data_IF_384722016494
#
_entry.id   IF_384722016494
#
_cell.length_a   1.000
_cell.length_b   1.000
_cell.length_c   1.000
_cell.angle_alpha   90.00
_cell.angle_beta   90.00
_cell.angle_gamma   90.00
#
_symmetry.space_group_name_H-M   'P 1'
#
loop_
_entity.id
_entity.type
_entity.pdbx_description
1 polymer ?
#
# COMPACT_ATOMS: atom_id res chain seq x y z
N UNK A 1 -43.56 -24.86 5.14
CA UNK A 1 -42.00 -24.54 4.63
C UNK A 1 -40.94 -24.07 5.54
N UNK A 2 -40.25 -25.10 4.98
CA UNK A 2 -38.90 -24.78 6.41
C UNK A 2 -38.16 -23.77 5.97
N UNK A 3 -37.10 -23.00 7.01
CA UNK A 3 -36.81 -21.90 6.54
C UNK A 3 -35.90 -21.61 5.26
N UNK A 4 -35.59 -22.83 4.77
CA UNK A 4 -34.90 -23.27 3.67
C UNK A 4 -35.50 -23.45 2.64
N UNK A 5 -36.75 -23.43 2.35
CA UNK A 5 -37.89 -23.60 1.13
C UNK A 5 -37.86 -21.80 1.24
N UNK A 6 -38.17 -21.21 2.01
CA UNK A 6 -38.15 -19.47 1.76
C UNK A 6 -37.27 -18.79 1.54
N UNK A 7 -35.83 -19.33 2.31
CA UNK A 7 -34.71 -18.56 1.54
C UNK A 7 -34.43 -18.99 0.38
N UNK A 8 -34.69 -20.08 -0.18
CA UNK A 8 -34.35 -20.70 -1.85
C UNK A 8 -35.14 -19.86 -2.65
N UNK A 9 -36.99 -19.36 -2.24
CA UNK A 9 -37.38 -18.79 -2.97
C UNK A 9 -37.26 -17.41 -3.04
N UNK A 10 -36.25 -16.81 -2.07
CA UNK A 10 -35.94 -15.60 -2.29
C UNK A 10 -34.68 -14.74 -3.09
N UNK A 11 -33.62 -16.02 -3.35
CA UNK A 11 -32.93 -16.71 -4.07
C UNK A 11 -33.10 -16.34 -5.60
N UNK A 12 -34.15 -17.43 -5.83
CA UNK A 12 -34.77 -17.52 -7.17
C UNK A 12 -35.26 -16.03 -8.13
N UNK A 13 -35.61 -15.40 -7.42
CA UNK A 13 -35.92 -13.84 -7.94
C UNK A 13 -34.89 -13.08 -8.08
N UNK A 14 -33.68 -13.26 -7.57
CA UNK A 14 -32.59 -12.03 -7.80
C UNK A 14 -32.00 -12.64 -9.25
N UNK A 15 -32.31 -10.94 -9.62
CA UNK A 15 -31.59 -10.86 -10.83
C UNK A 15 -30.26 -10.08 -10.48
N UNK A 16 -29.24 -10.64 -11.85
CA UNK A 16 -27.94 -10.04 -12.12
C UNK A 16 -27.89 -9.06 -13.21
N UNK A 17 -27.75 -8.18 -13.06
CA UNK A 17 -27.59 -7.29 -14.12
C UNK A 17 -25.65 -7.20 -14.46
N UNK A 18 -25.43 -7.22 -15.73
CA UNK A 18 -23.75 -7.08 -15.70
C UNK A 18 -24.00 -5.60 -16.86
N UNK A 19 -22.98 -4.75 -16.21
CA UNK A 19 -22.91 -3.25 -16.30
C UNK A 19 -21.35 -3.22 -17.00
N UNK A 20 -20.98 -2.82 -18.25
CA UNK A 20 -19.82 -2.71 -19.10
C UNK A 20 -19.37 -1.56 -18.83
N UNK A 21 -17.60 -1.25 -18.66
CA UNK A 21 -17.16 0.05 -19.16
C UNK A 21 -16.84 1.19 -17.61
N UNK A 22 -17.66 0.44 -16.67
CA UNK A 22 -17.84 1.54 -15.21
C UNK A 22 -18.13 0.44 -14.27
N UNK A 23 -17.94 1.51 -13.35
CA UNK A 23 -17.88 0.65 -11.41
C UNK A 23 -19.07 1.46 -11.47
N UNK A 24 -20.21 0.69 -10.47
CA UNK A 24 -21.32 1.56 -9.91
C UNK A 24 -20.88 1.64 -8.54
N UNK A 25 -21.11 3.19 -7.69
CA UNK A 25 -20.86 3.58 -6.70
C UNK A 25 -21.55 2.74 -5.83
N UNK A 26 -22.65 1.86 -5.94
CA UNK A 26 -23.66 1.61 -4.67
C UNK A 26 -22.75 0.76 -3.95
N UNK A 27 -21.94 -0.35 -4.77
CA UNK A 27 -21.14 -1.72 -3.85
C UNK A 27 -20.19 -1.35 -2.83
N UNK A 28 -19.07 0.09 -3.55
CA UNK A 28 -18.27 0.54 -2.48
C UNK A 28 -18.80 1.77 -1.28
N UNK A 29 -19.90 1.84 -1.70
CA UNK A 29 -20.87 2.87 -0.64
C UNK A 29 -21.08 1.51 0.32
N UNK A 30 -22.22 0.79 -0.10
CA UNK A 30 -22.24 -0.41 0.96
C UNK A 30 -21.69 -1.01 1.68
N UNK A 31 -20.26 -1.64 1.14
CA UNK A 31 -19.41 -2.13 1.85
C UNK A 31 -18.34 -1.24 2.36
N UNK A 32 -18.36 0.12 2.30
CA UNK A 32 -17.59 0.85 3.13
C UNK A 32 -18.23 0.97 4.41
N UNK A 33 -19.30 1.37 4.50
CA UNK A 33 -20.32 1.41 5.31
C UNK A 33 -20.10 0.44 6.86
N UNK A 34 -20.10 -1.22 5.62
CA UNK A 34 -20.12 -2.80 6.84
C UNK A 34 -18.82 -2.49 7.15
N UNK A 35 -17.60 -2.30 6.36
CA UNK A 35 -16.32 -2.37 6.55
C UNK A 35 -15.73 -1.37 7.55
N UNK A 36 -16.23 0.16 7.74
CA UNK A 36 -16.23 1.26 8.38
C UNK A 36 -17.02 0.81 9.99
N UNK A 37 -18.03 0.22 9.57
CA UNK A 37 -18.27 -0.15 11.47
C UNK A 37 -17.36 -1.30 12.17
N UNK A 38 -16.61 -2.16 11.17
CA UNK A 38 -15.76 -2.69 12.07
C UNK A 38 -14.50 -2.86 12.31
N UNK A 39 -13.92 -1.64 10.91
CA UNK A 39 -12.37 -1.46 11.29
C UNK A 39 -12.16 -0.36 11.57
N UNK A 40 -13.15 0.92 11.59
CA UNK A 40 -13.12 2.25 11.73
C UNK A 40 -13.43 2.84 9.79
N UNK A 41 -13.31 4.11 10.00
CA UNK A 41 -12.97 4.65 8.83
C UNK A 41 -11.93 4.71 7.93
N UNK A 42 -12.26 4.43 6.61
CA UNK A 42 -10.59 4.42 5.92
C UNK A 42 -10.51 5.66 5.31
N UNK A 43 -9.91 6.07 6.69
CA UNK A 43 -8.90 7.67 6.37
C UNK A 43 -8.28 8.28 5.53
N UNK A 44 -8.03 7.66 3.93
CA UNK A 44 -7.44 7.75 2.72
C UNK A 44 -7.07 9.35 3.06
N UNK A 45 -5.45 9.58 3.03
CA UNK A 45 -4.81 10.77 2.85
C UNK A 45 -3.92 10.02 1.79
N UNK A 46 -3.96 11.35 0.32
CA UNK A 46 -2.93 10.86 -0.35
C UNK A 46 -1.97 11.72 -0.45
N UNK A 47 -0.36 11.36 -1.03
CA UNK A 47 0.13 12.44 -0.65
C UNK A 47 1.27 11.90 -2.27
N UNK A 48 2.52 13.33 -2.37
CA UNK A 48 3.58 13.21 -3.29
C UNK A 48 4.91 13.81 -2.60
N UNK A 49 6.00 13.02 -3.56
CA UNK A 49 7.43 13.50 -2.60
C UNK A 49 7.58 13.85 -4.19
N UNK A 50 8.38 14.97 -4.61
CA UNK A 50 9.14 15.35 -5.72
C UNK A 50 10.60 15.87 -5.65
N UNK A 51 11.16 15.19 -6.46
CA UNK A 51 12.59 15.76 -6.27
C UNK A 51 12.79 16.36 -7.57
N UNK A 52 13.21 17.67 -7.64
CA UNK A 52 13.38 18.70 -8.83
C UNK A 52 14.86 18.95 -8.82
N UNK A 53 15.20 19.17 -10.40
CA UNK A 53 16.96 19.25 -10.38
C UNK A 53 16.95 21.24 -10.77
N UNK A 54 18.20 21.19 -10.65
CA UNK A 54 18.13 22.50 -10.92
C UNK A 54 17.63 23.56 -12.05
N UNK A 55 16.81 22.99 -12.72
CA UNK A 55 16.31 23.90 -13.93
C UNK A 55 14.48 23.80 -13.35
N UNK A 56 14.58 22.74 -12.08
CA UNK A 56 13.19 23.20 -12.06
C UNK A 56 12.36 21.09 -12.34
N UNK A 57 12.50 21.10 -13.67
CA UNK A 57 12.34 19.33 -14.19
C UNK A 57 12.45 18.33 -13.12
N UNK A 58 10.97 17.44 -12.70
CA UNK A 58 10.55 16.35 -12.05
C UNK A 58 12.22 15.11 -12.17
N UNK A 59 12.91 15.10 -11.77
CA UNK A 59 13.90 13.82 -11.87
C UNK A 59 13.54 12.30 -11.45
N UNK A 60 12.79 12.72 -9.74
CA UNK A 60 12.23 11.68 -9.59
C UNK A 60 11.29 11.82 -8.09
N UNK A 61 10.32 10.80 -8.09
CA UNK A 61 9.60 11.23 -7.70
C UNK A 61 8.59 9.73 -6.64
N UNK A 62 7.44 9.93 -5.78
CA UNK A 62 6.74 9.04 -5.13
C UNK A 62 5.62 9.65 -4.82
N UNK A 63 4.50 8.81 -5.09
CA UNK A 63 2.82 8.80 -4.71
C UNK A 63 2.49 8.09 -3.95
N UNK A 64 2.00 8.05 -2.65
CA UNK A 64 1.43 6.84 -2.01
C UNK A 64 0.14 7.61 -1.17
N UNK A 65 -0.78 6.73 -0.63
CA UNK A 65 -1.81 7.06 0.45
C UNK A 65 -1.29 6.06 2.01
N UNK A 66 -2.33 6.63 2.78
CA UNK A 66 -1.91 6.07 3.68
C UNK A 66 -3.59 5.91 4.23
N UNK A 67 -4.18 4.77 4.82
CA UNK A 67 -5.65 4.20 5.00
C UNK A 67 -5.22 3.52 6.29
N UNK A 68 -5.62 3.15 6.98
CA UNK A 68 -6.41 2.38 8.24
C UNK A 68 -5.22 2.16 8.91
N UNK A 69 -3.79 3.15 9.15
CA UNK A 69 -2.43 3.29 9.38
C UNK A 69 -1.52 2.63 9.46
N UNK A 70 -1.26 2.12 7.96
CA UNK A 70 -0.60 1.41 6.35
C UNK A 70 -0.40 2.65 5.28
N UNK A 71 0.79 2.62 4.77
CA UNK A 71 1.01 3.64 3.87
C UNK A 71 1.10 2.63 2.50
N UNK A 72 0.49 3.08 1.65
CA UNK A 72 0.43 2.55 0.16
C UNK A 72 1.73 2.82 -0.57
N UNK A 73 3.05 2.78 -0.83
CA UNK A 73 3.66 3.14 -1.93
C UNK A 73 3.11 3.04 -3.74
N UNK A 74 2.45 3.54 -3.75
CA UNK A 74 1.34 3.49 -5.46
C UNK A 74 2.61 3.50 -6.42
N UNK A 75 3.37 5.02 -6.41
CA UNK A 75 4.53 4.86 -7.88
C UNK A 75 5.70 5.60 -7.24
N UNK A 76 6.62 4.56 -7.27
CA UNK A 76 8.44 5.48 -7.11
C UNK A 76 8.99 5.55 -8.56
N UNK A 77 9.46 6.29 -8.61
CA UNK A 77 10.20 6.51 -10.29
C UNK A 77 11.58 7.33 -10.00
N UNK A 78 12.49 6.94 -10.70
CA UNK A 78 13.81 7.86 -11.01
C UNK A 78 14.22 7.46 -12.25
N UNK A 79 14.22 8.97 -13.07
CA UNK A 79 14.55 9.21 -14.20
C UNK A 79 16.12 8.99 -14.20
N UNK A 80 16.46 7.91 -15.57
CA UNK A 80 17.33 7.28 -16.02
C UNK A 80 18.70 7.88 -15.84
N UNK A 81 18.77 8.77 -16.04
CA UNK A 81 20.12 9.95 -15.68
C UNK A 81 20.67 9.91 -14.12
N UNK A 82 19.63 9.15 -13.54
CA UNK A 82 19.71 9.89 -11.69
C UNK A 82 19.63 8.21 -11.01
N UNK A 83 19.40 7.44 -11.45
CA UNK A 83 19.49 6.15 -11.23
C UNK A 83 21.05 5.84 -10.68
N UNK A 84 21.05 4.94 -9.51
CA UNK A 84 22.24 4.89 -8.82
C UNK A 84 22.93 5.61 -7.96
N UNK A 85 22.40 7.18 -7.55
CA UNK A 85 22.62 8.09 -7.02
C UNK A 85 21.74 8.22 -5.75
N UNK A 86 20.96 6.81 -5.34
CA UNK A 86 20.60 6.96 -4.26
C UNK A 86 19.18 7.64 -3.70
N UNK A 87 18.39 8.41 -4.78
CA UNK A 87 17.47 9.23 -4.61
C UNK A 87 16.17 8.60 -4.35
N UNK A 88 15.91 7.29 -4.94
CA UNK A 88 15.18 6.15 -4.87
C UNK A 88 14.83 5.81 -3.22
N UNK A 89 16.47 5.00 -2.63
CA UNK A 89 16.41 5.23 -1.05
C UNK A 89 15.91 6.35 -0.67
N UNK A 90 16.16 7.79 -0.48
CA UNK A 90 15.87 8.70 0.02
C UNK A 90 14.05 9.11 -0.23
N UNK A 91 13.92 8.69 -1.42
CA UNK A 91 11.97 8.72 -1.57
C UNK A 91 11.58 7.94 -0.55
N UNK A 92 12.39 6.54 -0.68
CA UNK A 92 11.21 6.14 0.96
C UNK A 92 11.79 6.17 2.19
N UNK A 93 12.66 6.75 2.47
CA UNK A 93 13.16 7.37 3.69
C UNK A 93 12.12 8.22 4.25
N UNK A 94 11.84 9.38 3.11
CA UNK A 94 10.77 10.48 3.63
C UNK A 94 9.25 9.77 3.61
N UNK A 95 9.16 8.26 2.38
CA UNK A 95 7.61 8.07 2.62
C UNK A 95 7.95 7.48 4.04
N UNK A 96 8.90 6.64 4.39
CA UNK A 96 8.81 6.45 6.26
C UNK A 96 7.94 7.48 7.21
N UNK A 97 9.26 8.37 6.90
CA UNK A 97 9.08 9.72 7.99
C UNK A 97 7.27 10.21 7.56
N UNK A 98 6.71 10.34 6.62
CA UNK A 98 5.52 10.36 6.25
C UNK A 98 4.55 9.60 7.17
N UNK A 99 4.56 8.29 6.99
CA UNK A 99 4.02 7.05 7.47
C UNK A 99 4.21 7.09 9.09
N UNK A 100 5.08 7.21 9.70
CA UNK A 100 5.00 7.17 11.31
C UNK A 100 4.52 8.67 11.66
N UNK A 101 5.06 10.08 10.57
CA UNK A 101 4.21 10.69 11.44
C UNK A 101 2.70 10.97 10.94
N UNK A 102 2.70 10.06 10.07
CA UNK A 102 0.84 9.82 10.32
C UNK A 102 -0.12 8.26 11.22
N UNK A 103 1.01 8.33 12.34
CA UNK A 103 0.86 7.02 12.60
C UNK A 103 0.82 5.74 11.99
N UNK A 104 1.33 5.24 11.30
CA UNK A 104 1.28 4.14 10.33
C UNK A 104 1.96 3.03 11.07
N UNK A 105 2.05 1.96 11.29
CA UNK A 105 1.87 0.52 11.48
C UNK A 105 3.63 0.12 10.54
N UNK A 106 3.40 0.38 9.08
CA UNK A 106 3.72 -0.38 8.31
C UNK A 106 3.76 0.34 7.16
N UNK A 107 4.44 0.02 5.91
CA UNK A 107 4.22 0.27 4.49
C UNK A 107 4.27 -0.64 3.75
N UNK A 108 3.28 -0.53 2.71
CA UNK A 108 3.26 -1.79 1.89
C UNK A 108 2.89 -1.20 0.40
N UNK A 109 3.84 -1.93 -0.78
CA UNK A 109 3.57 -1.94 -1.85
C UNK A 109 3.48 -2.98 -3.03
N UNK A 110 3.82 -3.09 -3.95
CA UNK A 110 3.53 -3.58 -5.39
C UNK A 110 4.65 -3.08 -6.17
N UNK A 111 5.38 -4.20 -7.38
CA UNK A 111 6.65 -4.12 -8.19
C UNK A 111 6.17 -5.01 -9.23
N UNK A 112 6.18 -4.69 -10.44
CA UNK A 112 6.24 -5.93 -11.90
C UNK A 112 8.06 -6.25 -11.53
N UNK A 113 8.70 -5.84 -11.27
CA UNK A 113 10.48 -6.14 -11.35
C UNK A 113 11.36 -6.80 -10.30
N UNK A 114 11.48 -7.82 -10.73
CA UNK A 114 12.57 -8.70 -9.64
C UNK A 114 13.66 -7.95 -9.32
N UNK A 115 13.89 -7.21 -9.89
CA UNK A 115 15.22 -6.16 -9.45
C UNK A 115 14.78 -5.18 -8.32
N UNK A 116 13.58 -4.41 -9.12
CA UNK A 116 13.18 -3.20 -7.94
C UNK A 116 12.87 -4.16 -6.70
N UNK A 117 12.36 -5.59 -6.35
CA UNK A 117 11.88 -6.33 -5.06
C UNK A 117 12.89 -6.71 -4.47
N UNK A 118 14.38 -6.90 -5.43
CA UNK A 118 15.58 -7.18 -4.39
C UNK A 118 15.78 -5.83 -3.91
N UNK A 119 15.76 -4.63 -4.56
CA UNK A 119 15.42 -3.08 -3.90
C UNK A 119 15.02 -2.84 -2.82
N UNK A 120 13.96 -2.92 -2.38
CA UNK A 120 12.97 -3.15 -1.84
C UNK A 120 13.24 -3.77 -0.70
N UNK A 121 13.61 -5.29 -0.39
CA UNK A 121 14.35 -6.62 0.04
C UNK A 121 15.38 -5.78 1.08
N UNK A 122 16.32 -5.26 0.53
CA UNK A 122 18.13 -4.66 0.86
C UNK A 122 17.41 -3.38 2.28
N UNK A 123 16.20 -3.12 1.87
CA UNK A 123 15.68 -1.83 2.66
C UNK A 123 14.43 -1.91 4.03
N UNK A 124 14.43 -3.50 4.03
CA UNK A 124 13.84 -4.29 5.58
C UNK A 124 12.19 -4.42 4.89
N UNK A 125 11.86 -4.32 2.82
CA UNK A 125 10.52 -5.03 2.68
C UNK A 125 10.84 -6.65 3.33
N UNK A 126 9.68 -7.21 3.46
CA UNK A 126 9.13 -8.50 3.24
C UNK A 126 8.49 -9.02 2.24
N UNK A 127 8.55 -9.80 1.29
CA UNK A 127 7.47 -10.51 0.73
C UNK A 127 7.03 -11.52 0.91
N UNK A 128 5.77 -11.26 0.62
CA UNK A 128 4.31 -12.06 0.78
C UNK A 128 3.52 -12.66 -0.06
N UNK A 129 4.25 -12.28 -1.53
CA UNK A 129 3.41 -13.37 -2.72
C UNK A 129 3.93 -12.90 -3.63
N UNK A 130 3.13 -13.20 -4.81
CA UNK A 130 3.66 -12.97 -6.32
C UNK A 130 2.42 -13.35 -7.65
N UNK A 131 1.71 -12.87 -8.09
CA UNK A 131 0.82 -13.24 -8.80
C UNK A 131 1.90 -13.30 -10.36
N UNK A 132 1.82 -14.56 -10.75
CA UNK A 132 2.08 -14.89 -12.21
C UNK A 132 1.84 -14.07 -13.56
N UNK A 133 1.96 -13.77 -14.90
CA UNK A 133 1.40 -13.49 -15.49
C UNK A 133 0.47 -12.11 -15.21
N UNK A 134 1.02 -11.51 -14.37
CA UNK A 134 0.18 -10.23 -14.09
C UNK A 134 1.24 -9.16 -13.99
N UNK A 135 1.31 -8.51 -15.26
CA UNK A 135 0.61 -8.33 -16.82
C UNK A 135 1.39 -9.66 -17.46
N UNK A 136 0.12 -10.27 -18.30
CA UNK A 136 1.40 -11.41 -19.26
C UNK A 136 2.75 -11.51 -19.52
N UNK A 137 3.74 -12.18 -19.28
CA UNK A 137 4.78 -12.44 -19.48
C UNK A 137 5.37 -11.95 -18.07
N UNK A 138 4.95 -11.01 -17.60
CA UNK A 138 5.18 -10.56 -16.06
C UNK A 138 5.03 -11.43 -14.74
N UNK A 139 5.65 -11.10 -13.62
CA UNK A 139 4.38 -11.23 -12.03
C UNK A 139 4.42 -9.53 -11.62
N UNK A 140 3.32 -9.58 -10.72
CA UNK A 140 3.31 -8.73 -9.47
C UNK A 140 3.77 -9.28 -8.20
N UNK A 141 4.84 -8.91 -7.47
CA UNK A 141 5.14 -8.83 -6.38
C UNK A 141 4.88 -8.43 -5.43
N UNK A 142 4.27 -9.02 -4.09
CA UNK A 142 3.83 -7.70 -3.14
C UNK A 142 4.76 -7.68 -2.07
N UNK A 143 5.29 -6.54 -1.29
CA UNK A 143 5.95 -6.46 -0.23
C UNK A 143 5.69 -5.62 0.66
N UNK A 144 5.48 -6.09 2.26
CA UNK A 144 5.68 -4.78 3.04
C UNK A 144 6.66 -4.62 3.99
N UNK A 145 6.94 -3.97 4.82
CA UNK A 145 8.01 -3.18 6.05
C UNK A 145 7.10 -2.42 7.14
N UNK A 146 7.35 -3.31 8.58
CA UNK A 146 6.52 -3.17 9.93
C UNK A 146 7.39 -2.05 9.97
N UNK A 147 6.49 -1.12 10.20
CA UNK A 147 7.53 0.24 11.16
C UNK A 147 7.10 0.20 12.70
N UNK A 148 8.36 0.02 13.26
CA UNK A 148 8.11 -0.31 15.02
C UNK A 148 7.03 1.31 15.71
N UNK A 149 6.64 0.55 16.77
CA UNK A 149 6.00 1.80 17.18
C UNK A 149 6.91 2.31 18.11
N UNK A 150 6.76 4.02 18.43
CA UNK A 150 7.91 4.65 19.83
C UNK A 150 7.98 3.58 20.75
N UNK A 151 7.35 3.11 21.42
CA UNK A 151 7.80 2.38 22.59
C UNK A 151 8.17 0.76 22.05
N UNK A 152 8.19 0.00 21.13
CA UNK A 152 9.14 -0.62 20.46
C UNK A 152 10.32 -0.56 20.55
N UNK A 153 10.50 0.64 19.60
CA UNK A 153 11.95 1.14 19.55
C UNK A 153 12.60 1.84 21.09
N UNK A 154 12.26 2.53 21.60
CA UNK A 154 12.48 3.09 23.30
C UNK A 154 12.92 1.15 24.11
N UNK A 155 12.11 0.24 23.94
CA UNK A 155 12.66 -0.90 24.72
C UNK A 155 12.89 -1.68 23.65
N UNK A 156 13.51 -1.73 22.63
CA UNK A 156 14.87 -2.27 21.75
C UNK A 156 16.32 -1.51 21.76
N UNK A 157 16.23 -0.55 22.35
CA UNK A 157 16.89 0.28 22.56
C UNK A 157 18.15 -0.40 23.79
N UNK A 158 19.50 -0.79 23.21
CA UNK A 158 20.40 -1.54 24.49
C UNK A 158 20.22 -0.47 25.77
N UNK A 159 20.14 -1.45 26.86
CA UNK A 159 19.97 -0.39 28.23
C UNK A 159 21.28 0.09 27.96
N UNK A 160 21.92 1.11 28.52
CA UNK A 160 23.26 1.55 28.83
C UNK A 160 23.53 1.04 30.08
N UNK A 161 24.12 0.04 30.04
CA UNK A 161 24.38 -0.30 31.10
C UNK A 161 25.62 0.77 31.77
N UNK A 162 24.86 0.99 33.24
CA UNK A 162 25.54 2.06 34.31
C UNK A 162 26.74 1.15 34.84
N UNK A 163 27.77 1.03 34.27
CA UNK A 163 28.60 0.47 35.45
C UNK A 163 29.60 0.91 35.96
#
# INVERSE_FOLDING_TARGET
>A
MTGDDAQQAALDVIKFDFIDARETPEIGVILGVEVGDRLGPRDERPFSILARDGSGAVVAGLNGVSHWRWLYVRHLYVAPAWRGQGLGRRLLAEAEQVARARGCVGVYLDTFEESAAVFYERRGFVRHGRIENFPVGAARIFLSKALPSPVERENAAPRSGVG
#
